data_IF_615474438415
#
_entry.id   IF_615474438415
#
_cell.length_a   1.000
_cell.length_b   1.000
_cell.length_c   1.000
_cell.angle_alpha   90.00
_cell.angle_beta   90.00
_cell.angle_gamma   90.00
#
_symmetry.space_group_name_H-M   'P 1'
#
loop_
_entity.id
_entity.type
_entity.pdbx_description
1 polymer ?
#
# COMPACT_ATOMS: atom_id res chain seq x y z
N UNK A 1 -4.58 14.02 47.81
CA UNK A 1 -5.52 13.12 46.87
C UNK A 1 -5.51 13.66 45.87
N UNK A 2 -4.76 12.60 45.02
CA UNK A 2 -5.04 12.73 43.49
C UNK A 2 -6.75 13.71 43.19
N UNK A 3 -6.40 14.60 42.74
CA UNK A 3 -7.51 15.66 42.08
C UNK A 3 -8.09 14.49 41.11
N UNK A 4 -9.80 14.12 40.89
CA UNK A 4 -10.15 13.40 40.19
C UNK A 4 -10.38 14.27 38.88
N UNK A 5 -10.35 15.63 38.80
CA UNK A 5 -10.08 16.35 37.81
C UNK A 5 -8.96 16.34 36.78
N UNK A 6 -7.95 15.79 37.28
CA UNK A 6 -6.47 15.69 36.43
C UNK A 6 -6.41 14.41 35.76
N UNK A 7 -7.07 13.65 36.69
CA UNK A 7 -7.42 11.88 35.64
C UNK A 7 -8.06 12.26 34.66
N UNK A 8 -9.15 12.82 34.79
CA UNK A 8 -10.09 12.84 33.74
C UNK A 8 -9.56 13.73 32.36
N UNK A 9 -8.48 14.92 32.54
CA UNK A 9 -7.99 15.33 31.39
C UNK A 9 -6.80 14.75 30.72
N UNK A 10 -6.41 13.91 31.48
CA UNK A 10 -5.21 12.94 31.19
C UNK A 10 -5.56 12.15 30.01
N UNK A 11 -6.96 11.39 30.40
CA UNK A 11 -7.43 10.08 29.75
C UNK A 11 -8.16 10.52 28.54
N UNK A 12 -8.44 11.95 28.23
CA UNK A 12 -9.07 12.82 26.74
C UNK A 12 -7.81 13.35 25.90
N UNK A 13 -6.68 13.24 26.73
CA UNK A 13 -5.30 13.62 25.63
C UNK A 13 -5.04 12.21 24.97
N UNK A 14 -5.31 11.19 25.16
CA UNK A 14 -4.47 10.02 24.37
C UNK A 14 -5.56 9.86 23.31
N UNK A 15 -6.87 9.84 23.39
CA UNK A 15 -7.50 9.44 22.08
C UNK A 15 -7.38 10.38 21.10
N UNK A 16 -6.93 11.12 20.65
CA UNK A 16 -6.64 12.42 19.72
C UNK A 16 -4.87 11.76 18.99
N UNK A 17 -4.40 10.80 19.24
CA UNK A 17 -3.07 10.57 18.66
C UNK A 17 -3.20 9.26 17.81
N UNK A 18 -4.58 8.68 17.79
CA UNK A 18 -4.86 8.05 16.43
C UNK A 18 -4.98 8.77 15.17
N UNK A 19 -4.50 9.16 14.83
CA UNK A 19 -4.19 9.52 13.29
C UNK A 19 -3.71 8.35 12.61
N UNK A 20 -4.51 7.74 12.81
CA UNK A 20 -4.15 6.19 12.15
C UNK A 20 -4.70 6.51 10.37
N UNK A 21 -3.77 5.93 10.05
CA UNK A 21 -3.38 5.56 8.73
C UNK A 21 -5.23 5.10 7.95
N UNK A 22 -6.24 6.20 7.09
CA UNK A 22 -7.07 5.85 6.48
C UNK A 22 -7.03 4.83 5.35
N UNK A 23 -7.26 3.24 6.09
CA UNK A 23 -7.61 2.22 5.18
C UNK A 23 -8.80 2.60 4.94
N UNK A 24 -9.06 2.56 3.40
CA UNK A 24 -9.92 3.11 2.45
C UNK A 24 -10.49 1.86 2.09
N UNK A 25 -11.31 1.21 1.26
CA UNK A 25 -12.17 0.36 0.41
C UNK A 25 -11.57 -0.20 -0.52
N UNK A 26 -11.33 -0.81 -1.24
CA UNK A 26 -10.38 -1.05 -2.41
C UNK A 26 -11.34 -0.66 -3.63
N UNK A 27 -11.24 0.85 -4.36
CA UNK A 27 -11.78 1.05 -5.04
C UNK A 27 -10.79 1.01 -6.39
N UNK A 28 -11.52 0.11 -7.69
CA UNK A 28 -10.53 0.15 -8.75
C UNK A 28 -10.27 0.98 -9.65
N UNK A 29 -11.54 2.22 -9.39
CA UNK A 29 -11.01 3.33 -10.42
C UNK A 29 -10.16 4.10 -9.50
N UNK A 30 -9.87 4.67 -8.39
CA UNK A 30 -9.18 5.35 -7.63
C UNK A 30 -7.80 4.28 -7.53
N UNK A 31 -7.88 2.94 -7.51
CA UNK A 31 -6.41 2.80 -7.91
C UNK A 31 -5.24 3.01 -8.97
N UNK A 32 -6.69 3.26 -10.08
CA UNK A 32 -5.93 3.30 -11.36
C UNK A 32 -6.05 4.80 -11.86
N UNK A 33 -6.52 5.62 -10.90
CA UNK A 33 -6.32 6.91 -10.95
C UNK A 33 -4.63 7.43 -9.95
N UNK A 34 -3.35 6.79 -11.51
CA UNK A 34 -2.04 7.07 -11.00
C UNK A 34 -1.43 8.06 -12.18
N UNK A 35 -0.80 8.95 -12.34
CA UNK A 35 0.08 9.49 -13.24
C UNK A 35 1.41 9.00 -13.82
N UNK A 36 1.81 7.82 -13.03
CA UNK A 36 2.93 6.90 -13.11
C UNK A 36 4.35 7.57 -11.95
N UNK A 37 3.62 8.60 -11.52
CA UNK A 37 4.62 9.22 -10.73
C UNK A 37 4.27 9.24 -9.16
N UNK A 38 3.07 9.41 -9.19
CA UNK A 38 2.44 9.58 -7.36
C UNK A 38 1.17 8.60 -7.90
N UNK A 39 1.24 7.78 -6.40
CA UNK A 39 0.02 6.69 -6.59
C UNK A 39 -1.08 6.96 -5.43
N UNK A 40 -1.55 8.35 -5.21
CA UNK A 40 -2.00 8.93 -3.86
C UNK A 40 -3.10 8.08 -3.26
N UNK A 41 -3.73 7.50 -3.74
CA UNK A 41 -4.81 6.46 -3.19
C UNK A 41 -4.11 4.95 -2.64
N UNK A 42 -3.37 4.54 -3.28
CA UNK A 42 -3.04 2.80 -3.42
C UNK A 42 -2.42 2.66 -1.85
N UNK A 43 -1.69 3.77 -1.11
CA UNK A 43 -1.24 3.47 0.40
C UNK A 43 -2.55 3.09 1.17
N UNK A 44 -3.05 3.83 1.05
CA UNK A 44 -4.59 3.34 1.87
C UNK A 44 -5.15 2.29 1.34
N UNK A 45 -5.66 1.70 0.63
CA UNK A 45 -6.39 0.59 -0.43
C UNK A 45 -5.66 -0.61 -0.23
N UNK A 46 -4.12 -0.66 0.08
CA UNK A 46 -3.46 -1.83 -0.19
C UNK A 46 -3.90 -2.88 0.90
N UNK A 47 -4.19 -2.53 2.01
CA UNK A 47 -4.62 -3.40 2.97
C UNK A 47 -6.19 -3.85 2.80
N UNK A 48 -7.00 -3.38 2.54
CA UNK A 48 -8.36 -4.02 1.89
C UNK A 48 -8.32 -4.17 0.87
N UNK A 49 -7.48 -4.22 0.05
CA UNK A 49 -6.98 -5.01 -1.56
C UNK A 49 -6.54 -6.28 -0.81
N UNK A 50 -5.93 -6.52 0.02
CA UNK A 50 -4.95 -7.94 0.40
C UNK A 50 -6.13 -8.94 1.41
N UNK A 51 -6.69 -7.90 2.15
CA UNK A 51 -7.50 -8.81 3.29
C UNK A 51 -8.93 -9.29 2.21
N UNK A 52 -9.49 -8.33 1.68
CA UNK A 52 -11.05 -8.29 0.75
C UNK A 52 -11.22 -9.03 -0.43
N UNK A 53 -9.97 -8.68 -1.42
CA UNK A 53 -9.91 -8.93 -2.60
C UNK A 53 -9.21 -10.07 -2.99
N UNK A 54 -9.59 -11.26 -3.25
CA UNK A 54 -8.53 -12.41 -3.66
C UNK A 54 -7.90 -12.68 -4.76
N UNK A 55 -6.57 -11.87 -4.61
CA UNK A 55 -5.94 -11.60 -5.81
C UNK A 55 -5.52 -13.38 -6.25
N UNK A 56 -5.56 -14.27 -5.49
CA UNK A 56 -4.73 -15.54 -5.69
C UNK A 56 -5.88 -16.84 -6.44
N UNK A 57 -5.34 -17.16 -6.93
CA UNK A 57 -6.53 -18.02 -7.94
C UNK A 57 -6.50 -16.95 -9.44
N UNK A 58 -6.59 -16.04 -9.31
CA UNK A 58 -6.83 -14.81 -10.50
C UNK A 58 -5.64 -15.56 -11.83
N UNK A 59 -5.81 -15.55 -12.89
CA UNK A 59 -5.29 -15.22 -14.34
C UNK A 59 -4.77 -13.56 -14.22
N UNK A 60 -3.40 -13.61 -14.98
CA UNK A 60 -2.72 -12.36 -15.11
C UNK A 60 -3.78 -11.11 -15.92
N UNK A 61 -4.81 -11.45 -16.86
CA UNK A 61 -5.79 -10.77 -17.07
C UNK A 61 -6.59 -10.64 -16.52
N UNK A 62 -7.12 -10.84 -15.37
CA UNK A 62 -7.88 -10.58 -14.04
C UNK A 62 -7.46 -9.72 -13.47
N UNK A 63 -5.81 -10.26 -12.87
CA UNK A 63 -5.06 -9.11 -12.02
C UNK A 63 -4.95 -7.89 -12.70
N UNK A 64 -5.01 -7.78 -14.12
CA UNK A 64 -4.75 -6.73 -14.80
C UNK A 64 -5.88 -5.54 -14.99
N UNK A 65 -6.91 -6.53 -15.01
CA UNK A 65 -8.40 -6.06 -14.71
C UNK A 65 -8.89 -5.38 -13.85
N UNK A 66 -8.43 -5.81 -12.91
CA UNK A 66 -8.58 -5.02 -11.20
C UNK A 66 -7.62 -4.38 -11.60
N UNK A 67 -6.63 -4.31 -11.32
CA UNK A 67 -5.50 -3.11 -10.90
C UNK A 67 -4.99 -2.62 -11.54
N UNK A 68 -5.31 -3.15 -13.15
CA UNK A 68 -4.55 -2.00 -14.35
C UNK A 68 -3.55 -2.22 -14.87
N UNK A 69 -2.48 -1.60 -15.50
CA UNK A 69 -1.15 -2.53 -15.99
C UNK A 69 -0.70 -2.25 -14.84
N UNK A 70 0.83 -3.13 -14.49
CA UNK A 70 1.65 -3.07 -13.82
C UNK A 70 2.32 -1.72 -13.98
N UNK A 71 3.42 -1.49 -12.98
CA UNK A 71 4.78 -0.86 -13.46
C UNK A 71 6.05 -1.44 -13.69
N UNK A 72 5.99 -2.53 -13.50
CA UNK A 72 6.69 -3.65 -14.20
C UNK A 72 6.44 -5.35 -13.91
N UNK A 73 7.15 -6.15 -14.97
CA UNK A 73 7.13 -7.11 -15.33
C UNK A 73 8.19 -8.02 -15.28
N UNK A 74 8.38 -9.26 -14.59
CA UNK A 74 8.78 -10.46 -15.15
C UNK A 74 8.66 -11.51 -15.09
N UNK A 75 9.31 -12.80 -15.40
CA UNK A 75 8.94 -14.22 -15.97
C UNK A 75 7.73 -14.43 -14.86
N UNK A 76 8.06 -14.09 -13.56
CA UNK A 76 7.53 -15.19 -12.55
C UNK A 76 6.45 -13.73 -11.62
N UNK A 77 6.65 -12.18 -11.64
CA UNK A 77 5.83 -11.79 -11.41
C UNK A 77 5.66 -10.18 -11.85
N UNK A 78 4.48 -9.77 -11.34
CA UNK A 78 4.56 -8.35 -11.72
C UNK A 78 4.20 -7.60 -10.91
N UNK A 79 4.87 -5.96 -10.64
CA UNK A 79 4.16 -5.49 -9.54
C UNK A 79 4.17 -4.00 -9.89
N UNK A 80 3.24 -3.64 -8.26
CA UNK A 80 2.49 -2.33 -8.77
C UNK A 80 3.17 -1.28 -7.63
N UNK A 81 3.50 -0.26 -8.42
CA UNK A 81 4.29 1.12 -7.20
C UNK A 81 3.17 1.43 -6.44
N UNK A 82 3.28 1.65 -4.76
CA UNK A 82 2.32 1.92 -3.95
C UNK A 82 2.79 3.43 -3.29
N UNK A 83 3.57 3.43 -2.85
CA UNK A 83 4.26 4.71 -2.81
C UNK A 83 5.94 4.86 -3.30
N UNK A 84 5.93 5.77 -4.04
CA UNK A 84 7.44 6.26 -4.09
C UNK A 84 7.69 7.38 -3.82
N UNK A 85 8.98 7.68 -3.11
CA UNK A 85 9.32 9.10 -2.92
C UNK A 85 10.84 9.10 -3.57
N UNK A 86 10.57 10.24 -4.12
CA UNK A 86 11.54 11.33 -5.06
C UNK A 86 12.52 12.16 -3.98
N UNK A 87 13.73 12.35 -3.60
CA UNK A 87 14.11 12.87 -3.12
C UNK A 87 15.90 13.31 -3.82
N UNK A 88 16.07 12.67 -4.90
CA UNK A 88 17.12 12.09 -5.36
C UNK A 88 16.79 10.94 -6.47
N UNK A 89 18.02 10.55 -7.58
CA UNK A 89 17.81 9.30 -8.02
C UNK A 89 18.92 8.17 -7.72
N UNK A 90 18.86 6.88 -7.25
CA UNK A 90 17.51 6.39 -6.99
C UNK A 90 16.63 6.76 -6.03
N UNK A 91 15.25 6.68 -6.19
CA UNK A 91 14.12 7.08 -4.94
C UNK A 91 14.58 6.89 -3.33
N UNK A 92 14.29 7.59 -2.65
CA UNK A 92 14.68 7.32 -1.19
C UNK A 92 13.77 6.24 -0.51
N UNK A 93 12.65 6.40 -1.17
CA UNK A 93 11.34 5.60 -0.91
C UNK A 93 10.86 4.65 -1.34
N UNK A 94 10.66 3.13 -2.17
CA UNK A 94 9.60 2.76 -2.71
C UNK A 94 8.94 1.32 -1.84
N UNK A 95 7.62 1.34 -1.68
CA UNK A 95 6.60 1.02 -1.41
C UNK A 95 5.98 -0.29 -3.04
N UNK A 96 6.13 -1.36 -2.88
CA UNK A 96 5.63 -1.94 -3.87
C UNK A 96 4.77 -3.26 -3.24
N UNK A 97 3.53 -3.45 -4.18
CA UNK A 97 2.64 -5.02 -4.11
C UNK A 97 3.35 -5.47 -5.40
N UNK A 98 3.96 -6.50 -5.21
CA UNK A 98 4.45 -8.11 -5.82
C UNK A 98 3.07 -8.67 -5.90
N UNK A 99 2.71 -9.29 -7.14
CA UNK A 99 1.89 -10.47 -7.56
C UNK A 99 2.98 -11.36 -8.74
N UNK A 100 2.89 -12.63 -7.92
CA UNK A 100 3.57 -13.96 -8.16
C UNK A 100 2.47 -14.72 -9.30
N UNK A 101 3.20 -15.35 -10.13
CA UNK A 101 2.57 -16.30 -10.65
C UNK A 101 3.31 -17.26 -10.96
N UNK A 102 2.31 -18.84 -11.35
CA UNK A 102 2.92 -20.01 -11.62
C UNK A 102 1.86 -20.32 -12.63
N UNK A 103 2.24 -20.54 -13.84
CA UNK A 103 1.47 -20.93 -15.01
C UNK A 103 0.30 -20.03 -15.29
N UNK A 104 0.59 -19.09 -15.47
CA UNK A 104 0.06 -17.92 -15.61
C UNK A 104 -1.22 -17.38 -14.40
N UNK A 105 -1.16 -18.19 -13.45
CA UNK A 105 -2.04 -18.41 -12.09
C UNK A 105 -1.53 -17.46 -10.95
N UNK A 106 -1.85 -16.59 -10.59
CA UNK A 106 -1.83 -15.79 -9.34
C UNK A 106 -1.71 -16.83 -8.44
N UNK A 107 -0.10 -16.89 -7.51
CA UNK A 107 0.28 -17.49 -6.97
C UNK A 107 0.26 -16.86 -5.30
N UNK A 108 0.93 -15.62 -5.33
CA UNK A 108 1.03 -15.36 -3.82
C UNK A 108 1.41 -13.46 -4.23
N UNK A 109 0.82 -12.69 -3.17
CA UNK A 109 0.93 -11.65 -3.10
C UNK A 109 2.22 -11.00 -1.91
N UNK A 110 3.01 -10.12 -2.09
CA UNK A 110 3.84 -9.85 -1.36
C UNK A 110 4.18 -7.94 -1.49
N UNK A 111 4.33 -7.20 -0.05
CA UNK A 111 4.88 -5.91 0.21
C UNK A 111 5.97 -5.81 0.47
N UNK A 112 6.69 -5.13 -0.80
CA UNK A 112 8.13 -5.05 -0.58
C UNK A 112 8.14 -3.18 -0.17
N UNK A 113 9.08 -2.97 0.92
CA UNK A 113 9.58 -1.76 1.19
C UNK A 113 11.05 -1.57 1.25
N UNK A 114 11.16 -0.48 1.05
CA UNK A 114 12.62 0.28 0.93
C UNK A 114 12.96 1.27 1.16
N UNK A 115 13.73 1.84 1.86
CA UNK A 115 14.16 3.10 2.22
C UNK A 115 15.80 3.59 1.97
N UNK A 116 15.79 4.24 1.52
CA UNK A 116 17.44 4.72 1.29
C UNK A 116 18.07 5.34 2.77
N UNK A 117 19.29 4.71 3.71
CA UNK A 117 20.00 5.58 4.43
C UNK A 117 20.28 6.37 3.94
N UNK A 118 19.64 8.01 5.06
CA UNK A 118 20.38 8.84 4.05
C UNK A 118 21.85 8.90 4.67
N UNK A 119 23.14 9.08 3.97
CA UNK A 119 24.30 9.11 4.60
C UNK A 119 24.53 10.54 5.28
N UNK A 120 24.62 10.19 6.76
CA UNK A 120 24.81 11.85 7.20
C UNK A 120 26.40 12.24 7.21
#
# INVERSE_FOLDING_TARGET
MLNKAFTVVLSLTVILLSACNSDQPFNRKLWKDADGLDFKYRANMVNDLLQNHNIKGLKFYQVTDTLGWPQGKKDDYIYYDIVVKYDGYPPSYVKRLYVYFKDSVAVNTKIYEHSEKKKK
#
